data_IF_560988293816
#
_entry.id   IF_560988293816
#
_cell.length_a   1.000
_cell.length_b   1.000
_cell.length_c   1.000
_cell.angle_alpha   90.00
_cell.angle_beta   90.00
_cell.angle_gamma   90.00
#
_symmetry.space_group_name_H-M   'P 1'
#
loop_
_entity.id
_entity.type
_entity.pdbx_description
1 polymer ?
#
# COMPACT_ATOMS: atom_id res chain seq x y z
N UNK A 1 -13.72 6.85 -25.82
CA UNK A 1 -13.53 6.66 -25.33
C UNK A 1 -13.20 5.12 -24.72
N UNK A 2 -12.08 4.97 -24.57
CA UNK A 2 -11.58 3.29 -23.97
C UNK A 2 -11.03 3.15 -22.38
N UNK A 3 -10.94 2.28 -21.83
CA UNK A 3 -10.43 1.76 -20.54
C UNK A 3 -8.92 0.96 -21.22
N UNK A 4 -8.04 1.66 -20.52
CA UNK A 4 -6.74 1.37 -20.47
C UNK A 4 -6.61 0.19 -19.11
N UNK A 5 -6.44 -1.38 -19.04
CA UNK A 5 -6.43 -2.13 -17.82
C UNK A 5 -4.93 -2.34 -17.47
N UNK A 6 -3.84 -2.21 -16.34
CA UNK A 6 -2.58 -3.22 -16.04
C UNK A 6 -2.44 -3.30 -15.16
N UNK A 7 -2.09 -4.60 -15.07
CA UNK A 7 -1.66 -5.34 -13.47
C UNK A 7 -0.19 -4.90 -13.37
N UNK A 8 0.39 -4.49 -11.86
CA UNK A 8 0.97 -4.33 -11.38
C UNK A 8 1.68 -4.98 -9.93
N UNK A 9 3.01 -5.55 -9.73
CA UNK A 9 3.17 -5.71 -8.54
C UNK A 9 4.04 -4.78 -7.97
N UNK A 10 3.66 -4.57 -6.54
CA UNK A 10 4.37 -3.31 -5.91
C UNK A 10 5.41 -3.79 -5.08
N UNK A 11 6.80 -3.74 -4.38
CA UNK A 11 7.46 -4.14 -3.43
C UNK A 11 7.37 -3.53 -2.37
N UNK A 12 6.62 -3.71 -1.14
CA UNK A 12 6.84 -2.77 -0.10
C UNK A 12 8.41 -2.70 0.30
N UNK A 13 8.86 -1.52 0.37
CA UNK A 13 10.28 -1.42 1.30
C UNK A 13 10.07 -1.08 2.38
N UNK A 14 11.32 -1.80 3.25
CA UNK A 14 11.09 -2.16 4.33
C UNK A 14 11.00 -0.35 5.00
N UNK A 15 10.11 -0.42 5.75
CA UNK A 15 9.72 1.24 6.55
C UNK A 15 8.73 0.59 7.89
N UNK A 16 8.83 1.68 8.89
CA UNK A 16 8.59 1.22 10.19
C UNK A 16 7.26 2.44 9.68
N UNK A 17 6.28 1.83 10.82
CA UNK A 17 4.81 2.26 10.46
C UNK A 17 4.44 2.95 11.52
N UNK A 18 4.63 4.30 11.47
CA UNK A 18 4.76 5.31 12.37
C UNK A 18 3.30 6.20 12.69
N UNK A 19 2.82 5.81 13.77
CA UNK A 19 1.46 6.19 14.31
C UNK A 19 1.45 7.46 14.01
N UNK A 20 2.03 8.57 13.21
CA UNK A 20 1.54 10.11 13.37
C UNK A 20 0.35 10.06 13.84
N UNK A 21 -0.54 10.23 15.25
CA UNK A 21 -1.98 10.61 15.34
C UNK A 21 -2.18 11.43 14.35
N UNK A 22 -1.52 12.86 13.95
CA UNK A 22 -2.28 13.73 13.12
C UNK A 22 -1.89 13.27 11.44
N UNK A 23 -1.00 11.95 11.09
CA UNK A 23 -0.94 11.96 9.77
C UNK A 23 -0.78 10.46 9.61
N UNK A 24 -2.21 9.67 10.01
CA UNK A 24 -2.08 8.22 10.04
C UNK A 24 -1.89 7.48 8.73
N UNK A 25 -1.54 8.09 7.65
CA UNK A 25 -1.57 7.80 6.30
C UNK A 25 0.05 7.05 6.13
N UNK A 26 0.22 5.71 6.86
CA UNK A 26 1.67 5.38 5.75
C UNK A 26 1.74 4.57 4.78
N UNK A 27 2.16 5.39 4.11
CA UNK A 27 2.67 4.80 2.46
C UNK A 27 4.11 4.14 2.36
N UNK A 28 3.84 2.95 1.71
CA UNK A 28 4.89 1.93 1.67
C UNK A 28 5.50 1.92 0.16
N UNK A 29 4.51 2.57 -0.76
CA UNK A 29 5.18 1.86 -1.74
C UNK A 29 4.58 3.79 -2.78
N UNK A 30 5.38 4.34 -3.35
CA UNK A 30 5.59 5.05 -4.37
C UNK A 30 5.57 4.97 -5.92
N UNK A 31 4.63 4.29 -6.23
CA UNK A 31 4.62 4.06 -7.63
C UNK A 31 4.15 4.63 -8.75
N UNK A 32 4.80 4.95 -10.23
CA UNK A 32 3.95 5.81 -10.98
C UNK A 32 3.91 5.13 -12.05
N UNK A 33 2.26 5.56 -12.81
CA UNK A 33 2.07 4.78 -14.19
C UNK A 33 1.92 5.93 -15.30
N UNK A 34 2.54 5.25 -16.06
CA UNK A 34 2.38 6.07 -17.29
C UNK A 34 1.88 5.64 -18.62
N UNK A 35 0.70 6.12 -18.57
CA UNK A 35 -0.43 5.54 -19.88
C UNK A 35 -0.32 5.38 -21.14
N UNK A 36 0.96 6.55 -21.38
CA UNK A 36 1.31 7.11 -22.53
C UNK A 36 0.26 7.81 -23.64
N UNK A 37 -0.90 7.96 -22.93
CA UNK A 37 -1.78 8.92 -23.94
C UNK A 37 -2.67 9.74 -22.55
N UNK A 38 -3.56 10.59 -22.88
CA UNK A 38 -4.06 11.17 -22.35
C UNK A 38 -5.39 9.98 -21.30
N UNK A 39 -5.13 10.70 -19.93
CA UNK A 39 -6.43 9.97 -19.36
C UNK A 39 -7.33 11.18 -18.19
N UNK A 40 -8.12 10.59 -18.53
CA UNK A 40 -9.64 11.30 -17.22
C UNK A 40 -9.57 11.25 -16.11
N UNK A 41 -9.45 10.11 -15.99
CA UNK A 41 -9.64 9.12 -14.52
C UNK A 41 -8.96 7.94 -14.16
N UNK A 42 -8.24 7.58 -13.04
CA UNK A 42 -7.52 6.70 -12.67
C UNK A 42 -7.95 6.40 -11.34
N UNK A 43 -8.22 4.59 -11.60
CA UNK A 43 -8.27 3.89 -10.02
C UNK A 43 -8.01 2.64 -10.07
N UNK A 44 -8.10 2.13 -8.97
CA UNK A 44 -7.14 0.83 -8.52
C UNK A 44 -7.88 0.03 -7.68
N UNK A 45 -7.67 -1.55 -8.32
CA UNK A 45 -8.30 -2.41 -7.29
C UNK A 45 -7.23 -3.34 -6.83
N UNK A 46 -7.29 -3.56 -5.76
CA UNK A 46 -6.10 -4.22 -4.99
C UNK A 46 -6.54 -5.96 -5.08
N UNK A 47 -5.45 -6.58 -6.16
CA UNK A 47 -6.23 -7.78 -6.30
C UNK A 47 -5.31 -8.92 -4.84
N UNK A 48 -4.06 -9.06 -4.66
CA UNK A 48 -3.50 -9.75 -3.48
C UNK A 48 -2.08 -8.61 -2.68
N UNK A 49 -2.10 -9.26 -1.48
CA UNK A 49 -1.25 -8.91 -1.27
C UNK A 49 -0.30 -10.20 0.00
N UNK A 50 1.01 -10.10 -0.12
CA UNK A 50 1.76 -10.79 0.70
C UNK A 50 2.55 -10.13 1.82
N UNK A 51 2.19 -9.76 2.90
CA UNK A 51 3.09 -8.81 4.05
C UNK A 51 3.75 -9.63 4.72
N UNK A 52 5.33 -10.03 4.91
CA UNK A 52 5.95 -10.44 5.90
C UNK A 52 6.28 -9.85 7.13
N UNK A 53 5.07 -10.66 7.79
CA UNK A 53 4.55 -9.94 9.46
C UNK A 53 6.49 -10.37 10.55
N UNK A 54 7.08 -9.49 11.09
CA UNK A 54 7.60 -10.01 12.25
C UNK A 54 7.15 -10.61 13.40
N UNK A 55 7.81 -11.30 14.09
CA UNK A 55 7.57 -11.53 15.80
C UNK A 55 8.11 -11.15 16.60
N UNK A 56 7.88 -11.25 17.65
CA UNK A 56 8.76 -10.37 18.67
C UNK A 56 8.40 -10.78 20.20
N UNK A 57 8.83 -10.65 21.10
CA UNK A 57 9.23 -11.66 22.15
C UNK A 57 8.09 -10.51 23.23
N UNK A 58 7.39 -10.90 24.10
CA UNK A 58 6.68 -10.03 25.26
C UNK A 58 7.62 -10.17 26.15
N UNK A 59 7.39 -9.28 27.12
CA UNK A 59 8.46 -9.18 28.71
C UNK A 59 8.47 -10.46 29.52
N UNK A 60 7.21 -11.03 29.15
CA UNK A 60 7.74 -12.60 29.79
C UNK A 60 8.60 -13.64 28.90
N UNK A 61 9.14 -12.88 27.94
CA UNK A 61 10.12 -13.42 26.94
C UNK A 61 9.27 -14.62 25.95
N UNK A 62 7.47 -14.87 25.76
CA UNK A 62 7.22 -15.72 25.13
C UNK A 62 7.02 -14.48 23.76
N UNK A 63 7.33 -15.39 22.63
CA UNK A 63 7.43 -15.28 21.37
C UNK A 63 5.68 -14.58 20.88
N UNK A 64 5.45 -14.02 20.56
CA UNK A 64 4.12 -13.16 19.95
C UNK A 64 4.28 -13.14 18.07
N UNK A 65 3.71 -13.72 17.30
CA UNK A 65 3.50 -13.69 15.97
C UNK A 65 2.30 -12.83 15.91
N UNK A 66 2.81 -11.62 14.75
CA UNK A 66 1.90 -10.66 13.85
C UNK A 66 0.99 -11.57 13.16
N UNK A 67 -0.21 -11.22 12.95
CA UNK A 67 -1.53 -11.70 12.58
C UNK A 67 -1.49 -10.72 11.13
N UNK A 68 -1.79 -10.81 9.99
CA UNK A 68 -2.27 -10.10 8.64
C UNK A 68 -3.56 -9.50 9.51
N UNK A 69 -4.24 -10.13 10.13
CA UNK A 69 -5.48 -9.56 10.77
C UNK A 69 -5.11 -7.91 10.95
N UNK A 70 -4.64 -7.77 11.89
CA UNK A 70 -3.92 -6.52 12.42
C UNK A 70 -3.62 -6.02 11.29
N UNK A 71 -3.32 -5.68 10.14
CA UNK A 71 -3.19 -4.90 9.00
C UNK A 71 -4.64 -4.29 8.28
N UNK A 72 -4.69 -3.19 7.69
CA UNK A 72 -5.74 -3.09 6.43
C UNK A 72 -4.73 -2.42 5.46
N UNK A 73 -4.89 -3.04 4.14
CA UNK A 73 -4.11 -2.63 2.89
C UNK A 73 -4.87 -1.79 2.31
N UNK A 74 -4.48 -0.45 1.82
CA UNK A 74 -5.32 0.05 1.15
C UNK A 74 -4.51 0.92 -0.07
N UNK A 75 -4.79 0.91 -1.30
CA UNK A 75 -4.55 1.65 -2.44
C UNK A 75 -4.99 3.14 -2.45
N UNK A 76 -4.03 4.16 -2.59
CA UNK A 76 -4.37 5.84 -2.77
C UNK A 76 -4.03 6.11 -4.17
N UNK A 77 -4.75 6.80 -5.38
CA UNK A 77 -4.46 6.68 -6.55
C UNK A 77 -4.36 8.77 -6.63
N UNK A 78 -3.04 9.04 -7.27
CA UNK A 78 -2.87 10.39 -7.35
C UNK A 78 -2.96 10.95 -8.96
N UNK A 79 -3.45 11.57 -9.20
CA UNK A 79 -3.23 11.77 -10.55
C UNK A 79 -2.39 13.24 -10.68
N UNK A 80 -1.38 13.24 -11.36
CA UNK A 80 -0.59 14.17 -11.49
C UNK A 80 -0.56 15.17 -12.62
N UNK A 81 -0.39 14.43 -13.99
CA UNK A 81 -1.13 14.95 -14.46
C UNK A 81 -1.85 13.75 -16.10
N UNK A 82 -2.21 14.74 -17.02
CA UNK A 82 -3.26 13.94 -18.10
C UNK A 82 -2.30 12.77 -18.18
N UNK A 83 -0.96 11.94 -18.19
CA UNK A 83 -1.01 10.59 -18.57
C UNK A 83 0.05 10.01 -17.57
N UNK A 84 0.11 10.80 -16.38
CA UNK A 84 0.66 9.94 -15.10
C UNK A 84 -0.38 9.79 -13.88
N UNK A 85 -0.80 8.66 -12.98
CA UNK A 85 -0.79 8.68 -12.12
C UNK A 85 0.23 7.68 -11.12
N UNK A 86 -0.17 8.39 -9.82
CA UNK A 86 0.93 7.96 -8.61
C UNK A 86 0.19 7.22 -8.06
N UNK A 87 0.36 5.85 -7.16
CA UNK A 87 -0.24 4.69 -6.39
C UNK A 87 0.77 4.95 -5.28
N UNK A 88 -0.07 4.78 -4.15
CA UNK A 88 0.66 5.17 -2.97
C UNK A 88 -0.20 3.55 -2.49
N UNK A 89 0.70 2.45 -1.74
CA UNK A 89 0.20 1.65 -0.73
C UNK A 89 0.37 2.22 0.58
N UNK A 90 -1.02 1.99 0.82
CA UNK A 90 -1.39 2.77 2.41
C UNK A 90 -1.29 1.30 3.10
N UNK A 91 -0.82 1.08 4.56
CA UNK A 91 -1.02 -0.17 5.69
C UNK A 91 -0.90 0.75 6.34
N UNK A 92 -1.93 0.37 7.35
CA UNK A 92 -2.70 1.17 8.48
C UNK A 92 -2.36 -0.63 9.80
N UNK A 93 -2.17 -0.09 11.15
CA UNK A 93 -2.05 -1.16 11.72
C UNK A 93 -2.97 -0.75 12.95
N UNK A 94 -4.07 -1.61 13.03
CA UNK A 94 -5.09 -1.72 13.86
C UNK A 94 -4.49 -1.92 15.41
N UNK A 95 -3.72 -2.56 15.93
CA UNK A 95 -2.99 -2.78 17.53
C UNK A 95 -2.42 -2.02 17.77
N UNK A 96 -3.18 -0.93 19.12
CA UNK A 96 -1.98 0.07 19.98
C UNK A 96 -0.71 -0.68 20.23
N UNK A 97 -0.84 -2.03 20.69
CA UNK A 97 0.32 -2.43 21.23
C UNK A 97 1.63 -2.80 20.10
N UNK A 98 1.36 -2.86 19.09
CA UNK A 98 2.16 -3.75 17.29
C UNK A 98 2.62 -1.73 17.02
N UNK A 99 1.45 -0.86 17.38
CA UNK A 99 1.82 0.35 16.31
C UNK A 99 3.78 1.48 17.54
N UNK A 100 3.57 0.60 19.14
CA UNK A 100 4.28 1.16 19.67
C UNK A 100 5.79 0.69 19.37
N UNK A 101 5.29 -0.71 19.00
CA UNK A 101 6.63 -1.45 18.29
C UNK A 101 7.48 -1.21 17.22
N UNK A 102 6.85 -0.25 16.47
CA UNK A 102 7.46 0.38 15.48
C UNK A 102 8.08 -0.61 14.21
N UNK A 103 7.19 -1.72 13.91
CA UNK A 103 7.41 -3.42 13.69
C UNK A 103 7.76 -2.84 11.81
N UNK A 104 9.05 -3.19 11.34
CA UNK A 104 9.66 -3.37 10.15
C UNK A 104 8.52 -3.98 9.22
N UNK A 105 7.72 -3.85 8.38
CA UNK A 105 7.01 -5.36 7.79
C UNK A 105 8.46 -4.84 5.92
N UNK A 106 7.97 -5.80 5.31
CA UNK A 106 8.27 -6.58 4.03
C UNK A 106 7.17 -6.96 2.92
N UNK A 107 7.14 -7.20 1.79
CA UNK A 107 6.47 -7.86 1.16
C UNK A 107 5.64 -7.31 -0.30
N UNK A 108 4.78 -7.93 -0.64
CA UNK A 108 4.76 -8.00 -1.97
C UNK A 108 2.78 -7.33 -2.01
N UNK A 109 2.74 -6.70 -3.05
CA UNK A 109 1.08 -6.00 -3.35
C UNK A 109 0.54 -6.06 -4.49
N UNK A 110 0.15 -6.90 -4.96
CA UNK A 110 -0.12 -6.74 -6.48
C UNK A 110 -1.54 -5.97 -6.57
N UNK A 111 -1.89 -4.91 -7.54
CA UNK A 111 -3.29 -4.54 -8.10
C UNK A 111 -3.39 -4.45 -9.45
N UNK A 112 -4.52 -3.95 -9.82
CA UNK A 112 -4.80 -3.38 -11.09
C UNK A 112 -5.38 -2.50 -10.70
N UNK A 113 -4.56 -1.22 -12.21
CA UNK A 113 -4.88 0.04 -12.37
C UNK A 113 -5.69 -0.15 -13.84
N UNK A 114 -6.70 0.90 -13.85
CA UNK A 114 -7.97 1.24 -14.58
C UNK A 114 -7.48 2.84 -15.06
N UNK A 115 -7.84 3.00 -16.31
CA UNK A 115 -7.74 4.27 -16.31
C UNK A 115 -8.88 4.48 -17.68
N UNK A 116 -9.72 5.54 -17.35
CA UNK A 116 -10.11 6.18 -18.76
C UNK A 116 -9.48 7.15 -19.47
N UNK A 117 -9.88 7.18 -20.95
CA UNK A 117 -9.05 7.90 -22.04
C UNK A 117 -9.78 8.89 -22.38
N UNK A 118 -9.27 10.35 -22.61
CA UNK A 118 -9.83 11.40 -22.66
C UNK A 118 -10.66 11.51 -24.41
N UNK A 119 -10.07 10.89 -25.20
CA UNK A 119 -10.76 10.15 -26.26
C UNK A 119 -11.66 9.48 -26.18
#
# INVERSE_FOLDING_TARGET
>A
MAILIREYDARLRSMTIDADPDNPENFVTDDYIDFGVPIKSCWTALNTFSIDLPNYKDESGKIINISSSNLTVGLLVREINNTFARINTVISMRSPELIEKKLNITGLVSYIAFAETVD
#
